data_IF_420638081130
#
_entry.id   IF_420638081130
#
_cell.length_a   1.000
_cell.length_b   1.000
_cell.length_c   1.000
_cell.angle_alpha   90.00
_cell.angle_beta   90.00
_cell.angle_gamma   90.00
#
_symmetry.space_group_name_H-M   'P 1'
#
loop_
_entity.id
_entity.type
_entity.pdbx_description
1 polymer ?
#
# COMPACT_ATOMS: atom_id res chain seq x y z
N UNK A 1 -1.73 -6.18 27.74
CA UNK A 1 -1.74 -7.99 27.20
C UNK A 1 -3.07 -8.40 27.22
N UNK A 2 -3.42 -8.81 25.85
CA UNK A 2 -4.57 -9.61 25.38
C UNK A 2 -5.83 -8.69 24.57
N UNK A 3 -5.16 -8.52 23.01
CA UNK A 3 -5.58 -8.68 21.53
C UNK A 3 -5.68 -10.29 21.59
N UNK A 4 -6.53 -10.97 22.38
CA UNK A 4 -6.71 -12.31 21.78
C UNK A 4 -7.95 -12.60 22.45
N UNK A 5 -9.70 -12.88 21.50
CA UNK A 5 -10.24 -13.71 20.94
C UNK A 5 -11.38 -12.85 19.94
N UNK A 6 -11.34 -12.98 18.36
CA UNK A 6 -12.48 -13.23 17.45
C UNK A 6 -11.59 -14.67 16.56
N UNK A 7 -11.83 -15.86 17.02
CA UNK A 7 -11.66 -17.18 16.41
C UNK A 7 -12.12 -17.07 15.31
N UNK A 8 -10.91 -17.87 14.29
CA UNK A 8 -11.15 -18.20 13.16
C UNK A 8 -12.69 -19.04 12.82
N UNK A 9 -12.96 -18.64 11.57
CA UNK A 9 -13.06 -19.64 10.54
C UNK A 9 -12.34 -19.78 9.38
N UNK A 10 -12.06 -21.01 9.55
CA UNK A 10 -10.32 -21.13 8.34
C UNK A 10 -10.97 -21.67 7.32
N UNK A 11 -11.33 -21.15 6.29
CA UNK A 11 -11.72 -22.17 4.78
C UNK A 11 -10.45 -22.06 4.46
N UNK A 12 -10.00 -23.71 4.65
CA UNK A 12 -9.10 -24.39 3.76
C UNK A 12 -8.69 -24.21 2.23
N UNK A 13 -8.40 -23.07 1.94
CA UNK A 13 -7.63 -23.27 0.68
C UNK A 13 -5.98 -23.12 1.13
N UNK A 14 -5.31 -23.54 1.13
CA UNK A 14 -3.73 -23.47 0.97
C UNK A 14 -3.15 -22.57 -0.48
N UNK A 15 -3.70 -21.57 -0.34
CA UNK A 15 -2.71 -20.87 -1.39
C UNK A 15 -1.19 -20.33 -0.38
N UNK A 16 -0.23 -21.32 -1.15
CA UNK A 16 1.45 -21.09 -0.69
C UNK A 16 1.41 -19.63 -1.39
N UNK A 17 1.07 -18.69 -0.39
CA UNK A 17 1.99 -17.21 -0.56
C UNK A 17 3.40 -17.93 -0.38
N UNK A 18 3.61 -16.79 -0.92
CA UNK A 18 5.20 -16.77 -1.24
C UNK A 18 5.97 -16.04 0.08
N UNK A 19 7.21 -16.73 0.79
CA UNK A 19 7.54 -16.33 1.76
C UNK A 19 8.16 -14.75 1.52
N UNK A 20 7.19 -13.96 2.68
CA UNK A 20 7.55 -12.62 2.64
C UNK A 20 8.50 -12.06 2.85
N UNK A 21 10.17 -12.12 1.87
CA UNK A 21 11.12 -11.53 1.73
C UNK A 21 10.82 -9.79 2.33
N UNK A 22 11.74 -10.06 3.77
CA UNK A 22 11.78 -8.76 4.03
C UNK A 22 12.48 -6.95 3.36
N UNK A 23 11.84 -6.92 2.13
CA UNK A 23 12.13 -6.01 0.82
C UNK A 23 11.05 -5.04 1.64
N UNK A 24 10.70 -4.31 2.51
CA UNK A 24 9.99 -3.11 2.14
C UNK A 24 9.56 -2.52 0.62
N UNK A 25 8.08 -2.40 0.51
CA UNK A 25 7.90 -2.00 -0.96
C UNK A 25 8.59 -0.58 -1.13
N UNK A 26 9.07 -0.42 -2.06
CA UNK A 26 9.99 0.89 -2.33
C UNK A 26 8.90 2.45 -2.23
N UNK A 27 9.36 3.34 -2.06
CA UNK A 27 8.66 4.36 -0.97
C UNK A 27 9.45 5.82 -1.60
N UNK A 28 8.86 6.76 -1.48
CA UNK A 28 9.17 8.14 -2.14
C UNK A 28 9.16 8.76 -1.09
N UNK A 29 10.90 9.37 -0.43
CA UNK A 29 10.36 10.29 0.64
C UNK A 29 9.36 11.61 0.42
N UNK A 30 8.24 11.44 1.30
CA UNK A 30 7.45 12.67 1.71
C UNK A 30 5.86 12.19 0.30
N UNK A 31 6.08 11.15 -0.18
CA UNK A 31 4.84 10.47 -0.70
C UNK A 31 3.60 10.02 -0.01
N UNK A 32 2.80 9.71 -0.42
CA UNK A 32 1.31 9.56 0.43
C UNK A 32 1.65 7.89 1.25
N UNK A 33 2.42 7.22 0.59
CA UNK A 33 2.69 5.67 1.16
C UNK A 33 3.86 5.91 2.03
N UNK A 34 4.84 6.79 1.87
CA UNK A 34 5.73 7.30 3.06
C UNK A 34 5.10 7.81 4.24
N UNK A 35 4.47 8.92 3.96
CA UNK A 35 3.35 9.69 4.98
C UNK A 35 2.50 8.08 5.72
N UNK A 36 1.91 7.48 4.88
CA UNK A 36 1.06 5.99 5.72
C UNK A 36 1.88 5.41 6.67
N UNK A 37 3.08 5.33 6.15
CA UNK A 37 3.89 3.60 6.69
C UNK A 37 4.33 4.51 7.53
N UNK A 38 5.05 5.93 7.62
CA UNK A 38 5.55 6.76 8.89
C UNK A 38 4.27 7.31 10.17
N UNK A 39 2.92 7.11 9.73
CA UNK A 39 2.23 6.76 10.63
C UNK A 39 2.08 5.84 11.25
N UNK A 40 1.64 4.45 10.80
CA UNK A 40 2.34 3.18 11.38
C UNK A 40 3.59 3.05 12.03
N UNK A 41 4.55 3.38 11.97
CA UNK A 41 6.03 2.88 12.46
C UNK A 41 5.97 4.12 13.27
N UNK A 42 6.21 4.97 12.98
CA UNK A 42 6.44 6.03 14.28
C UNK A 42 5.44 6.84 15.24
N UNK A 43 4.34 6.20 15.28
CA UNK A 43 3.37 6.60 16.27
C UNK A 43 3.72 5.72 17.75
N UNK A 44 3.68 6.51 18.80
CA UNK A 44 4.09 6.31 19.80
C UNK A 44 2.81 5.48 20.66
N UNK A 45 2.05 5.65 20.10
CA UNK A 45 0.71 5.23 20.95
C UNK A 45 0.35 3.78 20.02
N UNK A 46 1.13 3.43 19.00
CA UNK A 46 0.85 2.27 18.68
C UNK A 46 2.12 1.06 18.98
N UNK A 47 3.12 1.75 19.47
CA UNK A 47 3.90 0.73 20.90
C UNK A 47 3.43 -0.15 21.53
N UNK A 48 3.99 -1.10 21.67
CA UNK A 48 3.51 -2.08 22.64
C UNK A 48 4.01 -1.75 24.41
N UNK A 49 3.21 -1.32 25.53
CA UNK A 49 3.38 -0.93 26.68
C UNK A 49 3.90 -2.06 27.28
N UNK A 50 4.49 -3.09 26.74
CA UNK A 50 4.86 -4.34 28.19
C UNK A 50 6.64 -3.94 27.71
N UNK A 51 7.26 -3.65 28.43
CA UNK A 51 8.08 -3.59 28.71
C UNK A 51 8.58 -4.98 29.86
N UNK A 52 8.75 -5.74 29.02
CA UNK A 52 9.50 -7.04 29.52
C UNK A 52 10.78 -7.74 28.92
N UNK A 53 11.34 -7.92 29.82
CA UNK A 53 12.57 -8.87 30.05
C UNK A 53 14.05 -8.07 29.56
N UNK A 54 14.84 -7.46 30.45
CA UNK A 54 15.97 -7.08 30.11
C UNK A 54 17.18 -8.06 29.32
N UNK A 55 17.09 -8.85 28.86
CA UNK A 55 17.65 -9.41 28.35
C UNK A 55 17.54 -10.70 26.90
N UNK A 56 16.35 -9.50 26.11
CA UNK A 56 15.99 -10.50 24.84
C UNK A 56 17.01 -9.37 23.90
N UNK A 57 17.45 -9.32 22.69
CA UNK A 57 17.60 -9.09 21.58
C UNK A 57 16.48 -8.17 21.06
N UNK A 58 16.44 -6.87 20.76
CA UNK A 58 15.28 -6.48 20.28
C UNK A 58 14.92 -7.04 18.54
N UNK A 59 14.59 -7.99 18.56
CA UNK A 59 14.29 -8.86 17.07
C UNK A 59 13.39 -7.88 16.25
N UNK A 60 12.69 -7.63 16.73
CA UNK A 60 11.88 -6.13 15.49
C UNK A 60 11.33 -5.41 16.40
N UNK A 61 12.31 -4.15 15.92
CA UNK A 61 11.58 -2.41 16.07
C UNK A 61 9.99 -2.41 15.96
N UNK A 62 9.45 -2.97 15.44
CA UNK A 62 7.68 -2.87 15.28
C UNK A 62 6.90 -3.84 15.92
N UNK A 63 5.90 -3.48 17.10
CA UNK A 63 5.12 -3.97 17.17
C UNK A 63 4.36 -5.10 16.30
N UNK A 64 3.39 -6.02 17.18
CA UNK A 64 2.70 -7.06 16.57
C UNK A 64 1.70 -6.29 15.48
N UNK A 65 1.37 -5.40 16.22
CA UNK A 65 0.15 -4.50 16.10
C UNK A 65 0.26 -3.58 14.89
N UNK A 66 1.58 -2.82 14.82
CA UNK A 66 2.21 -2.12 13.64
C UNK A 66 2.52 -2.90 12.35
N UNK A 67 2.85 -4.46 12.19
CA UNK A 67 2.99 -5.20 11.26
C UNK A 67 1.25 -5.76 10.55
N UNK A 68 0.77 -5.99 11.73
CA UNK A 68 -0.71 -6.03 11.00
C UNK A 68 -1.04 -4.61 10.44
N UNK A 69 -1.19 -3.97 10.81
CA UNK A 69 -1.52 -2.31 10.28
C UNK A 69 -0.48 -2.38 8.92
N UNK A 70 0.77 -2.26 8.66
CA UNK A 70 1.42 -2.59 7.55
C UNK A 70 1.04 -3.49 6.59
N UNK A 71 0.79 -4.67 7.06
CA UNK A 71 0.17 -6.06 5.92
C UNK A 71 -1.42 -5.38 5.79
N UNK A 72 -2.17 -5.06 6.53
CA UNK A 72 -3.65 -4.52 5.92
C UNK A 72 -3.41 -3.06 4.88
N UNK A 73 -1.89 -2.39 5.13
CA UNK A 73 -2.06 -1.55 3.99
C UNK A 73 -1.19 -2.05 2.45
N UNK A 74 -0.82 -3.43 2.97
CA UNK A 74 -0.43 -3.88 1.58
C UNK A 74 -1.55 -4.56 0.88
N UNK A 75 -2.32 -4.70 1.76
CA UNK A 75 -3.45 -5.52 0.72
C UNK A 75 -4.57 -4.47 0.10
N UNK A 76 -4.29 -3.75 0.50
CA UNK A 76 -5.63 -2.17 -0.25
C UNK A 76 -4.83 -1.71 -1.43
N UNK A 77 -3.24 -2.10 -1.54
CA UNK A 77 -2.46 -1.27 -2.49
C UNK A 77 -3.15 -2.02 -3.95
N UNK A 78 -3.20 -0.68 -5.22
CA UNK A 78 -3.73 -1.10 -6.51
C UNK A 78 -2.93 -2.19 -6.97
N UNK A 79 -3.46 -3.52 -7.95
CA UNK A 79 -2.67 -4.02 -8.90
C UNK A 79 -1.68 -3.42 -9.76
N UNK A 80 -0.56 -2.75 -9.80
CA UNK A 80 0.07 -2.52 -10.54
C UNK A 80 0.44 -3.30 -11.83
N UNK A 81 -0.23 -4.80 -11.80
CA UNK A 81 0.21 -5.46 -13.06
C UNK A 81 -1.69 -5.15 -14.14
N UNK A 82 -1.91 -4.66 -13.88
CA UNK A 82 -3.31 -4.20 -14.22
C UNK A 82 -3.74 -2.88 -14.39
N UNK A 83 -2.83 -1.83 -14.95
CA UNK A 83 -2.92 -0.58 -15.56
C UNK A 83 -3.74 -0.38 -16.57
N UNK A 84 -3.54 0.49 -17.04
CA UNK A 84 -4.87 0.36 -19.01
C UNK A 84 -3.28 0.66 -19.65
N UNK A 85 -3.68 0.55 -20.81
CA UNK A 85 -2.84 0.41 -21.80
C UNK A 85 -2.62 1.58 -22.55
N UNK A 86 -1.47 2.55 -22.26
CA UNK A 86 -1.54 3.65 -23.10
C UNK A 86 -0.88 3.93 -24.66
N UNK A 87 -1.22 4.55 -25.22
CA UNK A 87 -0.83 5.21 -26.50
C UNK A 87 0.68 5.38 -26.57
N UNK A 88 1.50 4.66 -26.80
CA UNK A 88 2.92 5.08 -26.20
C UNK A 88 3.89 4.91 -27.31
N UNK A 89 5.08 5.65 -27.14
CA UNK A 89 6.82 5.60 -28.48
C UNK A 89 7.40 4.95 -27.88
N UNK A 90 8.81 4.91 -28.09
CA UNK A 90 10.14 4.04 -28.08
C UNK A 90 10.70 5.42 -26.90
N UNK A 91 10.33 6.57 -26.88
CA UNK A 91 10.68 7.91 -26.03
C UNK A 91 9.92 7.52 -24.45
N UNK A 92 8.38 7.42 -24.87
CA UNK A 92 7.70 7.20 -23.69
C UNK A 92 7.15 6.16 -23.88
N UNK A 93 7.40 4.75 -23.29
CA UNK A 93 7.12 3.48 -23.20
C UNK A 93 6.05 3.67 -21.81
N UNK A 94 5.09 3.10 -21.80
CA UNK A 94 4.07 2.36 -20.21
C UNK A 94 5.32 1.74 -19.41
N UNK A 95 5.42 2.00 -18.21
CA UNK A 95 6.52 1.76 -17.16
C UNK A 95 5.75 0.47 -16.55
N UNK A 96 6.75 -0.87 -16.49
CA UNK A 96 6.19 -2.06 -15.85
C UNK A 96 7.17 -1.77 -14.61
N UNK A 97 6.94 -1.95 -13.71
CA UNK A 97 7.93 -2.10 -12.30
C UNK A 97 8.08 -3.76 -11.88
N UNK A 98 8.91 -3.81 -10.98
CA UNK A 98 9.09 -5.22 -10.65
C UNK A 98 10.46 -4.94 -10.29
N UNK A 99 10.49 -6.19 -9.17
CA UNK A 99 12.47 -5.93 -8.25
C UNK A 99 12.95 -7.39 -9.17
N UNK A 100 12.22 -7.83 -9.93
CA UNK A 100 13.19 -8.81 -11.08
C UNK A 100 13.78 -7.99 -11.91
N UNK A 101 14.68 -8.78 -12.74
CA UNK A 101 15.33 -8.02 -13.93
C UNK A 101 14.82 -8.63 -15.51
N UNK A 102 13.82 -9.34 -15.20
CA UNK A 102 12.74 -9.75 -16.11
C UNK A 102 11.25 -10.16 -15.72
N UNK A 103 10.17 -9.28 -16.27
CA UNK A 103 8.96 -9.70 -16.34
C UNK A 103 8.28 -10.03 -17.51
N UNK A 104 6.85 -10.58 -17.66
CA UNK A 104 6.12 -11.27 -18.48
C UNK A 104 5.26 -9.90 -18.41
N UNK A 105 4.87 -9.24 -19.59
CA UNK A 105 3.68 -7.96 -19.69
C UNK A 105 2.70 -8.77 -20.64
N UNK A 106 1.67 -8.77 -20.13
CA UNK A 106 0.75 -8.55 -21.16
C UNK A 106 -0.12 -7.46 -21.87
N UNK A 107 0.08 -7.88 -22.96
CA UNK A 107 -1.14 -6.81 -23.59
C UNK A 107 -1.87 -7.12 -24.28
N UNK A 108 -3.10 -6.08 -23.87
CA UNK A 108 -4.66 -6.56 -24.43
C UNK A 108 -4.70 -4.98 -25.76
N UNK A 109 -4.12 -6.16 -26.71
CA UNK A 109 -3.86 -4.86 -27.91
C UNK A 109 -5.42 -4.04 -28.45
N UNK A 110 -6.63 -5.11 -28.45
CA UNK A 110 -7.94 -4.36 -28.52
C UNK A 110 -8.97 -5.15 -27.33
N UNK A 111 -10.31 -3.98 -27.16
CA UNK A 111 -10.85 -4.37 -25.96
C UNK A 111 -11.62 -5.68 -26.50
N UNK A 112 -11.93 -5.45 -27.87
CA UNK A 112 -12.51 -7.01 -28.65
C UNK A 112 -12.00 -8.20 -28.59
N UNK A 113 -10.34 -8.33 -28.85
CA UNK A 113 -9.47 -9.28 -28.33
C UNK A 113 -9.69 -10.28 -27.27
N UNK A 114 -9.58 -11.74 -27.47
CA UNK A 114 -9.61 -12.77 -26.58
C UNK A 114 -8.48 -13.04 -25.95
N UNK A 115 -7.43 -12.64 -27.16
CA UNK A 115 -6.16 -13.19 -27.16
C UNK A 115 -4.84 -12.32 -26.27
N UNK A 116 -4.81 -11.83 -25.10
CA UNK A 116 -3.54 -11.97 -24.09
C UNK A 116 -2.70 -11.74 -25.42
N UNK A 117 -1.50 -10.83 -25.45
CA UNK A 117 -0.20 -10.94 -26.17
C UNK A 117 0.66 -10.88 -25.06
N UNK A 118 1.79 -11.85 -25.19
CA UNK A 118 2.54 -11.94 -23.62
C UNK A 118 3.99 -11.17 -24.21
N UNK A 119 4.85 -10.65 -23.89
CA UNK A 119 5.90 -9.85 -24.00
C UNK A 119 6.75 -10.60 -22.55
N UNK A 120 7.97 -11.07 -23.27
CA UNK A 120 8.88 -10.82 -21.90
C UNK A 120 9.87 -9.47 -22.18
N UNK A 121 10.01 -8.90 -20.55
CA UNK A 121 10.48 -7.76 -21.27
C UNK A 121 11.78 -8.08 -20.27
N UNK A 122 12.69 -7.18 -20.66
CA UNK A 122 13.84 -6.97 -19.59
C UNK A 122 14.26 -5.99 -19.18
N UNK A 123 14.93 -5.73 -17.98
CA UNK A 123 14.93 -3.78 -17.48
C UNK A 123 15.94 -3.19 -18.18
N UNK A 124 15.39 -1.92 -18.51
CA UNK A 124 15.99 -1.05 -18.48
C UNK A 124 15.95 -0.76 -20.61
N UNK A 125 15.50 -1.98 -20.94
CA UNK A 125 15.02 -1.95 -22.15
C UNK A 125 13.68 -2.51 -22.87
N UNK A 126 13.37 -1.30 -23.53
CA UNK A 126 12.23 -0.71 -24.17
C UNK A 126 11.18 -2.34 -25.06
N UNK A 127 10.44 -2.32 -25.10
CA UNK A 127 9.86 -3.41 -26.06
C UNK A 127 8.45 -3.22 -26.71
N UNK A 128 8.30 -3.19 -27.96
CA UNK A 128 7.10 -3.27 -28.32
C UNK A 128 6.35 -4.15 -28.65
N UNK A 129 5.18 -4.49 -28.35
CA UNK A 129 4.06 -4.91 -28.97
C UNK A 129 3.40 -4.75 -30.54
N UNK A 130 2.94 -5.98 -30.91
CA UNK A 130 2.70 -6.09 -32.13
C UNK A 130 1.70 -5.10 -32.21
N UNK A 131 0.98 -4.53 -31.64
CA UNK A 131 -0.21 -3.73 -31.81
C UNK A 131 0.87 -2.52 -31.53
N UNK A 132 1.70 -2.15 -31.35
CA UNK A 132 2.53 -0.73 -31.43
C UNK A 132 2.82 -0.09 -30.41
N UNK A 133 2.26 -0.60 -28.62
CA UNK A 133 2.43 -0.21 -27.45
C UNK A 133 3.96 -0.51 -27.46
N UNK A 134 4.38 0.43 -26.55
CA UNK A 134 5.65 0.04 -25.92
C UNK A 134 5.58 0.29 -24.53
N UNK A 135 6.36 -0.66 -23.91
CA UNK A 135 6.74 -1.52 -22.56
C UNK A 135 8.36 -1.32 -21.95
N UNK A 136 8.40 -0.70 -20.63
CA UNK A 136 10.15 -0.59 -20.36
C UNK A 136 9.50 -1.12 -18.82
N UNK A 137 10.30 -2.18 -18.14
CA UNK A 137 10.69 -2.70 -17.71
C UNK A 137 11.48 -1.63 -16.33
N UNK A 138 10.87 -1.25 -15.37
CA UNK A 138 11.55 -0.51 -14.32
C UNK A 138 12.04 -1.11 -13.14
N UNK A 139 13.10 -0.90 -12.19
CA UNK A 139 12.98 -1.50 -10.80
C UNK A 139 11.59 -0.32 -10.19
N UNK A 140 11.44 -1.09 -8.87
CA UNK A 140 10.45 -0.67 -8.46
C UNK A 140 10.12 0.79 -7.64
N UNK A 141 11.87 1.00 -7.11
CA UNK A 141 12.04 2.29 -6.84
C UNK A 141 11.38 3.52 -8.17
N UNK A 142 12.18 3.23 -9.37
CA UNK A 142 12.11 3.91 -10.26
C UNK A 142 10.45 3.88 -10.45
N UNK A 143 9.27 3.15 -10.51
CA UNK A 143 8.36 3.02 -10.62
C UNK A 143 7.50 4.36 -9.84
N UNK A 144 7.71 3.89 -8.13
CA UNK A 144 6.71 4.78 -7.32
C UNK A 144 7.52 5.97 -7.66
N UNK A 145 8.33 6.39 -7.90
CA UNK A 145 8.91 7.99 -8.34
C UNK A 145 7.73 8.33 -9.29
N UNK A 146 7.52 7.78 -10.28
CA UNK A 146 6.85 8.40 -11.65
C UNK A 146 5.23 8.44 -11.18
N UNK A 147 4.60 7.45 -10.37
CA UNK A 147 3.36 7.56 -9.57
C UNK A 147 3.63 8.89 -8.87
N UNK A 148 4.29 9.33 -8.23
CA UNK A 148 4.40 10.19 -7.09
C UNK A 148 4.49 11.66 -8.23
N UNK A 149 5.32 11.58 -9.14
CA UNK A 149 5.66 12.46 -10.33
C UNK A 149 3.87 12.35 -10.47
N UNK A 150 3.27 11.80 -11.14
CA UNK A 150 1.86 12.04 -11.54
C UNK A 150 0.89 12.27 -10.57
N UNK A 151 1.37 11.81 -9.57
CA UNK A 151 0.30 12.45 -7.95
C UNK A 151 0.63 13.84 -7.68
N UNK A 152 1.51 14.76 -8.07
CA UNK A 152 1.57 15.84 -7.45
C UNK A 152 1.68 17.06 -8.98
N UNK A 153 1.03 16.16 -10.33
CA UNK A 153 0.29 17.28 -10.90
C UNK A 153 -1.07 17.30 -10.87
N UNK A 154 -1.96 15.89 -10.52
CA UNK A 154 -3.30 15.79 -10.24
C UNK A 154 -3.57 16.13 -8.85
N UNK A 155 -2.76 16.46 -7.92
CA UNK A 155 -3.26 16.32 -6.27
C UNK A 155 -4.35 17.51 -6.22
N UNK A 156 -4.00 18.20 -6.71
CA UNK A 156 -4.74 20.05 -6.38
C UNK A 156 -6.15 19.74 -7.40
N UNK A 157 -6.33 18.82 -8.44
CA UNK A 157 -7.40 18.13 -8.58
C UNK A 157 -8.92 18.22 -7.89
N UNK A 158 -10.24 18.56 -8.07
CA UNK A 158 -11.15 18.95 -7.11
C UNK A 158 -11.26 17.72 -6.24
N UNK A 159 -11.26 16.41 -6.65
CA UNK A 159 -11.71 15.19 -6.11
C UNK A 159 -10.81 14.60 -5.72
N UNK A 160 -8.88 14.84 -6.02
CA UNK A 160 -8.04 14.73 -5.44
C UNK A 160 -8.08 15.42 -4.22
N UNK A 161 -7.89 17.03 -4.54
CA UNK A 161 -8.08 17.69 -3.21
C UNK A 161 -8.43 16.99 -2.02
N UNK A 162 -10.31 16.74 -2.50
CA UNK A 162 -11.14 16.44 -1.12
C UNK A 162 -10.19 14.77 -0.36
N UNK A 163 -9.75 13.78 -1.74
CA UNK A 163 -9.19 12.74 -0.84
C UNK A 163 -8.14 13.01 -0.20
N UNK A 164 -7.38 14.15 -0.40
CA UNK A 164 -6.25 14.40 0.61
C UNK A 164 -6.43 14.84 1.85
N UNK A 165 -7.55 16.11 1.44
CA UNK A 165 -8.31 16.82 3.23
C UNK A 165 -9.02 15.67 3.85
N UNK A 166 -9.57 14.58 3.65
CA UNK A 166 -10.20 13.54 4.41
C UNK A 166 -8.84 12.66 4.86
N UNK A 167 -7.88 12.32 4.01
CA UNK A 167 -6.69 11.61 4.87
C UNK A 167 -6.25 12.51 5.94
N UNK A 168 -5.56 13.57 5.33
CA UNK A 168 -5.26 14.46 6.72
C UNK A 168 -6.25 14.89 8.02
N UNK A 169 -7.68 14.94 7.41
CA UNK A 169 -8.54 14.60 8.76
C UNK A 169 -8.50 13.24 9.77
N UNK A 170 -8.44 12.49 9.17
CA UNK A 170 -8.83 11.01 9.63
C UNK A 170 -7.38 10.50 10.45
N UNK A 171 -6.33 10.57 9.46
CA UNK A 171 -5.01 11.24 10.42
C UNK A 171 -5.08 11.95 11.46
N UNK A 172 -5.61 13.22 11.97
CA UNK A 172 -5.84 13.61 12.84
C UNK A 172 -6.86 13.01 14.09
N UNK A 173 -7.66 12.34 13.65
CA UNK A 173 -9.27 12.10 14.35
C UNK A 173 -8.43 10.66 15.07
N UNK A 174 -7.70 9.52 14.07
CA UNK A 174 -6.79 8.31 14.35
C UNK A 174 -6.03 8.73 15.51
N UNK A 175 -5.26 9.99 15.66
CA UNK A 175 -4.16 10.10 16.35
C UNK A 175 -4.65 10.55 17.70
N UNK A 176 -5.78 11.22 17.75
CA UNK A 176 -5.88 11.23 18.93
C UNK A 176 -6.91 10.10 19.82
N UNK A 177 -7.91 9.56 19.06
CA UNK A 177 -8.60 8.59 19.11
C UNK A 177 -7.20 7.49 20.05
N UNK A 178 -6.05 6.94 19.14
CA UNK A 178 -4.75 6.32 19.75
C UNK A 178 -4.85 7.04 21.01
N UNK A 179 -4.30 8.42 21.17
CA UNK A 179 -4.21 8.83 22.40
C UNK A 179 -4.59 8.89 23.52
N UNK A 180 -5.77 8.64 23.58
CA UNK A 180 -7.13 9.04 24.47
C UNK A 180 -7.26 7.70 24.95
N UNK A 181 -7.13 6.50 24.07
CA UNK A 181 -7.33 4.66 24.04
C UNK A 181 -6.18 4.28 24.51
N UNK A 182 -4.90 4.93 24.70
CA UNK A 182 -3.62 4.72 25.84
C UNK A 182 -3.58 4.28 27.09
N UNK A 183 -4.76 5.29 27.78
CA UNK A 183 -4.88 5.10 28.94
C UNK A 183 -5.85 3.96 29.78
N UNK A 184 -6.78 3.71 28.63
CA UNK A 184 -7.96 2.72 28.85
C UNK A 184 -7.74 1.26 29.26
N UNK A 185 -8.80 0.64 29.57
CA UNK A 185 -8.19 -1.02 29.79
C UNK A 185 -9.33 -0.95 29.24
N UNK A 186 -9.48 -2.59 29.12
CA UNK A 186 -10.92 -3.15 28.17
C UNK A 186 -12.14 -3.35 29.53
N UNK A 187 -11.63 -3.03 30.38
CA UNK A 187 -13.09 -2.79 31.74
C UNK A 187 -13.26 -1.42 32.03
N UNK A 188 -12.58 -0.18 31.22
CA UNK A 188 -13.05 1.19 31.20
C UNK A 188 -14.15 1.41 30.56
N UNK A 189 -14.85 2.37 31.25
CA UNK A 189 -16.39 2.55 30.79
C UNK A 189 -15.83 2.88 29.13
N UNK A 190 -17.05 2.89 28.36
CA UNK A 190 -16.69 3.54 27.07
C UNK A 190 -15.32 2.73 26.36
N UNK A 191 -14.82 1.79 26.47
CA UNK A 191 -13.44 1.22 26.04
C UNK A 191 -13.88 0.22 24.87
N UNK A 192 -15.39 0.13 24.79
CA UNK A 192 -15.36 -0.83 23.22
C UNK A 192 -15.42 -0.22 22.01
N UNK A 193 -16.70 0.91 22.80
CA UNK A 193 -16.77 2.15 21.34
C UNK A 193 -15.56 3.06 20.95
N UNK A 194 -14.61 3.60 22.06
CA UNK A 194 -13.49 3.20 21.47
C UNK A 194 -12.41 2.81 20.55
N UNK A 195 -12.50 1.00 20.90
CA UNK A 195 -11.87 0.28 19.79
C UNK A 195 -13.02 0.36 18.64
N UNK A 196 -14.22 0.41 18.66
CA UNK A 196 -14.92 0.59 17.49
C UNK A 196 -14.70 1.70 16.40
N UNK A 197 -14.51 2.71 17.38
CA UNK A 197 -14.50 3.84 16.22
C UNK A 197 -12.55 4.11 15.98
N UNK A 198 -11.54 3.54 16.33
CA UNK A 198 -10.72 3.65 16.24
C UNK A 198 -10.69 2.74 14.87
N UNK A 199 -11.43 1.29 14.65
CA UNK A 199 -11.45 0.99 13.74
C UNK A 199 -11.99 1.15 12.92
N UNK A 200 -13.01 1.69 13.22
CA UNK A 200 -13.78 2.72 12.25
C UNK A 200 -13.34 3.82 11.03
N UNK A 201 -12.57 4.42 11.86
CA UNK A 201 -11.39 5.41 11.39
C UNK A 201 -10.24 4.94 10.29
N UNK A 202 -9.72 3.75 11.05
CA UNK A 202 -9.31 2.99 10.51
C UNK A 202 -9.16 2.66 8.68
N UNK A 203 -10.51 2.08 8.78
CA UNK A 203 -10.92 1.70 7.68
C UNK A 203 -11.14 2.49 6.63
N UNK A 204 -12.21 4.11 7.41
CA UNK A 204 -11.89 4.85 6.09
C UNK A 204 -10.48 5.50 6.12
N UNK A 205 -9.52 5.53 6.42
CA UNK A 205 -8.37 6.09 6.36
C UNK A 205 -8.00 5.27 5.19
N UNK A 206 -7.52 3.88 4.98
CA UNK A 206 -7.31 2.54 4.42
C UNK A 206 -8.42 3.02 2.96
N UNK A 207 -9.42 3.49 3.31
CA UNK A 207 -9.63 3.25 1.90
C UNK A 207 -9.26 4.81 0.85
N UNK A 208 -9.84 6.05 2.02
CA UNK A 208 -8.98 7.12 1.43
C UNK A 208 -7.51 6.57 0.42
N UNK A 209 -6.64 6.45 1.49
CA UNK A 209 -5.40 5.93 1.08
C UNK A 209 -5.48 5.05 -0.32
N UNK A 210 -6.05 3.95 -0.49
CA UNK A 210 -6.27 3.58 -2.05
C UNK A 210 -7.01 3.76 -3.01
N UNK A 211 -8.14 4.80 -2.89
CA UNK A 211 -8.50 6.04 -4.05
C UNK A 211 -7.28 6.36 -3.72
N UNK A 212 -5.99 7.46 -3.44
CA UNK A 212 -5.39 8.13 -3.52
C UNK A 212 -4.37 7.74 -4.28
N UNK A 213 -3.67 5.97 -4.26
CA UNK A 213 -2.93 5.55 -4.48
C UNK A 213 -3.60 4.30 -5.93
N UNK A 214 -4.67 4.05 -6.12
CA UNK A 214 -5.76 4.37 -7.23
C UNK A 214 -5.12 5.36 -8.53
N UNK A 215 -5.58 6.47 -8.36
CA UNK A 215 -5.30 7.67 -9.20
C UNK A 215 -3.66 7.95 -9.41
N UNK A 216 -2.87 7.36 -8.65
CA UNK A 216 -1.92 7.12 -8.80
C UNK A 216 -0.84 6.64 -9.77
N UNK A 217 -1.67 5.34 -9.95
CA UNK A 217 -1.38 4.61 -10.86
C UNK A 217 -1.02 5.20 -12.45
N UNK A 218 0.12 4.37 -12.88
CA UNK A 218 0.07 4.70 -14.42
C UNK A 218 0.04 4.52 -15.17
N UNK A 219 -0.52 5.66 -16.33
CA UNK A 219 -1.64 4.94 -17.31
C UNK A 219 -0.85 4.49 -18.28
#
# INVERSE_FOLDING_TARGET
MALRLISRRASSTLRLLPRCSSSMSPTVAGGIKDRMLKFITNNHNLFDTDSGDLNVPVESKLSWLQKDLIMEISEVEPDIGRGEIKSSTKENPNLVGSSRVRAIQRCHCSPHDHHLKCLVLYRNLPARCFCGHWFLLVDGQRYEEEREKKWNKIKDEPENADLLKRFDILEKELNILLADGKSMTPKSPGAAEMMDNMALKWKEMKEVYANIRKNMLLD
#
